data_IF_758910187163
#
_entry.id   IF_758910187163
#
_cell.length_a   1.000
_cell.length_b   1.000
_cell.length_c   1.000
_cell.angle_alpha   90.00
_cell.angle_beta   90.00
_cell.angle_gamma   90.00
#
_symmetry.space_group_name_H-M   'P 1'
#
loop_
_entity.id
_entity.type
_entity.pdbx_description
1 polymer ?
#
# COMPACT_ATOMS: atom_id res chain seq x y z
N UNK A 1 30.53 16.86 -28.27
CA UNK A 1 29.54 17.08 -27.28
C UNK A 1 29.32 16.17 -25.86
N UNK A 2 29.97 16.49 -24.94
CA UNK A 2 29.68 16.13 -23.60
C UNK A 2 28.24 15.57 -23.47
N UNK A 3 27.83 14.33 -23.15
CA UNK A 3 26.57 14.42 -22.62
C UNK A 3 25.80 14.62 -21.53
N UNK A 4 24.63 14.95 -21.35
CA UNK A 4 24.16 15.96 -19.94
C UNK A 4 24.39 14.55 -18.59
N UNK A 5 24.55 13.23 -19.19
CA UNK A 5 24.64 12.25 -18.31
C UNK A 5 26.44 12.22 -17.67
N UNK A 6 27.49 12.56 -18.48
CA UNK A 6 28.52 12.54 -18.25
C UNK A 6 28.82 13.74 -17.12
N UNK A 7 28.42 15.06 -17.55
CA UNK A 7 28.07 16.24 -16.55
C UNK A 7 27.44 15.80 -15.11
N UNK A 8 26.57 15.25 -14.89
CA UNK A 8 26.04 15.07 -14.08
C UNK A 8 27.19 14.12 -13.12
N UNK A 9 27.44 13.22 -13.65
CA UNK A 9 28.47 12.12 -12.70
C UNK A 9 29.72 12.86 -12.47
N UNK A 10 30.02 13.80 -13.46
CA UNK A 10 31.32 14.93 -12.53
C UNK A 10 30.93 15.62 -11.61
N UNK A 11 29.71 16.01 -11.44
CA UNK A 11 29.02 16.91 -10.25
C UNK A 11 29.06 15.95 -9.16
N UNK A 12 28.51 14.59 -8.86
CA UNK A 12 28.49 13.66 -8.38
C UNK A 12 30.16 13.39 -8.01
N UNK A 13 31.08 13.02 -8.73
CA UNK A 13 31.83 13.21 -8.25
C UNK A 13 33.22 14.11 -7.38
N UNK A 14 32.96 15.13 -7.80
CA UNK A 14 33.17 16.44 -7.02
C UNK A 14 32.90 16.82 -5.87
N UNK A 15 31.48 15.62 -5.44
CA UNK A 15 30.75 15.99 -4.49
C UNK A 15 31.43 15.11 -3.07
N UNK A 16 32.09 13.88 -3.39
CA UNK A 16 32.44 12.94 -3.06
C UNK A 16 34.09 13.29 -2.41
N UNK A 17 34.83 13.75 -3.96
CA UNK A 17 36.10 14.42 -3.45
C UNK A 17 36.29 15.73 -2.05
N UNK A 18 35.21 16.31 -2.65
CA UNK A 18 34.76 17.43 -1.50
C UNK A 18 35.15 17.32 -0.16
N UNK A 19 34.37 15.96 0.06
CA UNK A 19 34.21 15.45 1.28
C UNK A 19 35.18 15.15 1.95
N UNK A 20 35.98 14.18 1.23
CA UNK A 20 37.39 13.70 1.67
C UNK A 20 38.23 14.95 1.90
N UNK A 21 37.86 16.11 1.06
CA UNK A 21 39.04 17.57 1.36
C UNK A 21 38.42 18.24 2.13
N UNK A 22 37.21 17.57 3.13
CA UNK A 22 36.25 18.80 4.16
C UNK A 22 36.23 19.85 3.69
N UNK A 23 35.18 19.98 2.20
CA UNK A 23 34.84 20.78 1.94
C UNK A 23 35.20 21.49 1.05
N UNK A 24 36.86 21.86 1.30
CA UNK A 24 37.48 22.98 1.10
C UNK A 24 37.61 23.56 -0.38
N UNK A 25 37.25 22.25 -1.49
CA UNK A 25 36.95 22.83 -3.14
C UNK A 25 35.36 23.34 -3.25
N UNK A 26 34.73 23.04 -2.31
CA UNK A 26 33.70 23.96 -2.59
C UNK A 26 33.11 25.13 -1.90
N UNK A 27 33.94 25.42 -0.84
CA UNK A 27 34.05 27.05 -0.47
C UNK A 27 34.79 28.15 -1.14
N UNK A 28 35.76 27.12 -2.42
CA UNK A 28 35.75 27.99 -3.42
C UNK A 28 34.61 28.35 -4.16
N UNK A 29 33.98 27.50 -4.39
CA UNK A 29 33.12 27.36 -5.68
C UNK A 29 32.01 29.24 -5.08
N UNK A 30 32.16 30.21 -5.23
CA UNK A 30 31.41 31.38 -4.89
C UNK A 30 30.21 31.53 -5.78
N UNK A 31 30.11 31.11 -7.11
CA UNK A 31 29.02 30.77 -7.89
C UNK A 31 27.40 29.62 -7.03
N UNK A 32 26.54 30.61 -6.44
CA UNK A 32 25.14 30.41 -6.02
C UNK A 32 24.86 29.13 -7.13
N UNK A 33 24.46 29.60 -8.36
CA UNK A 33 24.16 28.79 -9.39
C UNK A 33 24.69 27.29 -9.83
N UNK A 34 25.94 27.13 -9.37
CA UNK A 34 26.55 25.90 -9.42
C UNK A 34 26.41 25.54 -8.13
N UNK A 35 26.41 25.50 -7.34
CA UNK A 35 26.47 25.11 -5.93
C UNK A 35 24.81 24.67 -5.86
N UNK A 36 23.86 25.05 -6.46
CA UNK A 36 22.45 24.59 -6.67
C UNK A 36 22.41 23.50 -7.88
N UNK A 37 23.59 23.61 -8.99
CA UNK A 37 22.91 22.56 -9.83
C UNK A 37 23.59 21.32 -9.38
N UNK A 38 24.87 20.98 -8.13
CA UNK A 38 25.21 20.23 -7.70
C UNK A 38 24.52 19.78 -6.62
N UNK A 39 23.99 20.25 -6.06
CA UNK A 39 22.89 19.66 -4.98
C UNK A 39 21.38 19.62 -5.98
N UNK A 40 20.72 19.86 -7.34
CA UNK A 40 20.34 19.33 -7.94
C UNK A 40 20.47 17.79 -8.11
N UNK A 41 21.45 17.78 -9.00
CA UNK A 41 22.14 16.97 -9.02
C UNK A 41 22.17 15.50 -8.29
N UNK A 42 22.72 15.83 -7.07
CA UNK A 42 22.97 14.49 -5.73
C UNK A 42 21.10 14.48 -5.42
N UNK A 43 20.34 15.33 -5.61
CA UNK A 43 18.93 14.99 -4.74
C UNK A 43 18.13 13.98 -5.67
N UNK A 44 18.73 14.10 -7.27
CA UNK A 44 18.08 13.09 -8.38
C UNK A 44 18.20 12.17 -8.60
N UNK A 45 19.81 11.56 -7.80
CA UNK A 45 20.94 10.45 -7.75
C UNK A 45 20.79 10.02 -6.48
N UNK A 46 19.71 9.60 -5.77
CA UNK A 46 20.26 8.87 -4.49
C UNK A 46 20.14 7.62 -4.74
N UNK A 47 20.80 7.02 -5.73
CA UNK A 47 21.53 5.75 -6.08
C UNK A 47 22.45 5.99 -6.13
N UNK A 48 23.17 7.20 -6.29
CA UNK A 48 24.71 7.37 -6.00
C UNK A 48 25.71 7.73 -4.89
N UNK A 49 24.67 7.58 -3.46
CA UNK A 49 24.95 7.30 -2.77
C UNK A 49 25.61 9.00 -1.97
N UNK A 50 25.31 10.03 -2.50
CA UNK A 50 25.89 11.44 -2.00
C UNK A 50 25.81 11.49 -0.42
N UNK A 51 26.56 11.60 0.55
CA UNK A 51 26.64 11.66 2.13
C UNK A 51 25.86 12.40 2.59
N UNK A 52 24.93 12.07 3.86
CA UNK A 52 24.50 13.01 4.63
C UNK A 52 25.41 14.24 4.79
N UNK A 53 26.60 14.35 5.00
CA UNK A 53 27.68 15.50 5.65
C UNK A 53 27.38 16.71 4.16
N UNK A 54 27.53 15.54 3.53
CA UNK A 54 27.45 16.94 1.78
C UNK A 54 26.37 17.26 1.67
N UNK A 55 25.14 16.28 1.70
CA UNK A 55 23.71 17.26 2.19
C UNK A 55 23.89 18.53 3.11
N UNK A 56 24.41 18.29 4.29
CA UNK A 56 24.36 19.47 5.29
C UNK A 56 25.35 20.17 4.94
N UNK A 57 26.64 19.79 4.67
CA UNK A 57 27.08 20.97 3.88
C UNK A 57 26.43 22.32 3.04
N UNK A 58 26.21 21.71 1.87
CA UNK A 58 25.16 22.11 0.71
C UNK A 58 24.08 23.37 1.39
N UNK A 59 23.10 22.39 2.28
CA UNK A 59 22.01 23.00 2.74
C UNK A 59 22.48 24.38 3.98
N UNK A 60 23.42 24.13 4.41
CA UNK A 60 24.83 25.73 5.48
C UNK A 60 23.87 26.82 4.33
N UNK A 61 24.39 26.54 2.61
CA UNK A 61 24.86 27.13 2.14
C UNK A 61 23.81 27.73 1.11
N UNK A 62 22.50 26.93 0.95
CA UNK A 62 21.70 26.94 0.05
C UNK A 62 20.34 25.89 0.96
N UNK A 63 19.17 27.41 1.50
CA UNK A 63 18.25 26.85 2.24
C UNK A 63 17.50 25.99 1.19
N UNK A 64 17.25 24.34 1.83
CA UNK A 64 16.53 23.48 1.55
C UNK A 64 14.77 23.96 1.01
N UNK A 65 14.32 24.95 1.73
CA UNK A 65 12.89 25.71 1.02
C UNK A 65 12.81 26.27 -0.02
N UNK A 66 14.11 26.61 -0.42
CA UNK A 66 14.31 27.83 -1.73
C UNK A 66 14.14 27.04 -3.05
N UNK A 67 13.39 27.70 -4.15
CA UNK A 67 13.15 26.87 -4.97
C UNK A 67 14.52 27.24 -6.17
N UNK A 68 14.98 26.83 -6.61
CA UNK A 68 16.43 26.54 -7.60
C UNK A 68 16.40 27.47 -8.55
N UNK A 69 16.95 28.45 -8.58
CA UNK A 69 17.48 29.30 -9.76
C UNK A 69 17.94 29.01 -11.11
N UNK A 70 17.59 27.83 -11.23
CA UNK A 70 17.70 27.46 -12.99
C UNK A 70 16.31 27.64 -13.64
N UNK A 71 16.63 27.72 -14.68
CA UNK A 71 15.90 28.67 -15.82
C UNK A 71 14.97 27.09 -16.28
N UNK A 72 14.42 25.90 -15.66
CA UNK A 72 13.52 24.93 -16.12
C UNK A 72 12.33 25.30 -15.86
N UNK A 73 11.40 25.18 -16.55
CA UNK A 73 9.73 25.27 -16.17
C UNK A 73 9.10 24.32 -15.21
N UNK A 74 10.38 23.08 -15.23
CA UNK A 74 9.59 21.93 -14.52
C UNK A 74 9.69 22.38 -12.55
N UNK A 75 10.86 23.15 -12.55
CA UNK A 75 11.16 23.48 -11.26
C UNK A 75 10.57 24.65 -10.45
N UNK A 76 9.95 25.56 -11.26
CA UNK A 76 9.49 26.82 -10.66
C UNK A 76 8.51 27.05 -9.87
N UNK A 77 8.09 25.90 -8.93
CA UNK A 77 7.18 25.40 -7.63
C UNK A 77 7.76 24.55 -6.83
N UNK A 78 8.93 24.13 -7.02
CA UNK A 78 9.74 22.92 -6.29
C UNK A 78 10.62 23.74 -5.60
N UNK A 79 10.26 23.01 -4.03
CA UNK A 79 11.86 23.65 -3.17
C UNK A 79 12.92 22.33 -3.42
N UNK A 80 14.07 22.32 -3.30
CA UNK A 80 14.89 21.70 -2.77
C UNK A 80 14.58 20.60 -1.73
N UNK A 81 13.72 20.40 -0.85
CA UNK A 81 13.55 19.79 -0.23
C UNK A 81 12.01 19.03 -0.44
N UNK A 82 11.22 19.30 -1.42
CA UNK A 82 10.48 18.76 -2.39
C UNK A 82 10.77 17.95 -3.59
N UNK A 83 12.07 18.23 -3.81
CA UNK A 83 12.55 17.19 -5.14
C UNK A 83 13.25 16.31 -4.13
N UNK A 84 13.71 16.74 -3.07
CA UNK A 84 14.19 15.29 -2.37
C UNK A 84 12.76 14.76 -2.07
N UNK A 85 11.73 14.47 -1.58
CA UNK A 85 10.82 13.98 -1.64
C UNK A 85 10.11 13.24 -2.79
N UNK A 86 10.11 13.98 -3.78
CA UNK A 86 10.02 13.61 -5.64
C UNK A 86 10.78 12.42 -6.12
N UNK A 87 12.39 12.30 -5.14
CA UNK A 87 12.81 11.51 -5.60
C UNK A 87 13.68 10.78 -4.68
N UNK A 88 12.62 10.43 -3.36
CA UNK A 88 12.92 9.52 -2.50
C UNK A 88 13.99 9.23 -1.81
N UNK A 89 14.67 10.02 -1.78
CA UNK A 89 16.19 10.81 -1.07
C UNK A 89 16.38 10.91 0.08
N UNK A 90 16.15 9.42 0.46
CA UNK A 90 16.10 9.99 2.52
C UNK A 90 17.09 10.71 3.03
N UNK A 91 18.15 10.44 2.35
CA UNK A 91 19.88 11.15 3.12
C UNK A 91 19.50 12.23 3.13
N UNK A 92 19.41 12.96 1.94
CA UNK A 92 18.81 13.83 1.62
C UNK A 92 17.85 14.73 2.77
N UNK A 93 16.76 14.22 2.95
CA UNK A 93 15.31 14.73 3.93
C UNK A 93 16.30 14.61 5.29
N UNK A 94 16.86 13.39 5.89
CA UNK A 94 17.70 13.46 6.83
C UNK A 94 18.46 14.62 7.39
N UNK A 95 19.19 14.80 6.21
CA UNK A 95 20.03 16.11 6.59
C UNK A 95 19.41 17.65 6.41
N UNK A 96 18.31 17.56 5.70
CA UNK A 96 17.35 18.89 5.73
C UNK A 96 16.25 19.40 6.86
N UNK A 97 15.99 17.93 7.23
CA UNK A 97 15.13 17.97 8.67
C UNK A 97 15.56 18.47 9.66
N UNK A 98 17.04 18.90 9.85
CA UNK A 98 17.35 19.57 11.10
C UNK A 98 16.79 20.88 10.79
N UNK A 99 16.59 21.83 10.06
CA UNK A 99 15.82 22.75 9.40
C UNK A 99 14.65 23.22 10.34
N UNK A 100 13.59 22.00 10.71
CA UNK A 100 12.60 22.12 11.24
C UNK A 100 12.63 21.34 13.02
N UNK A 101 14.06 21.32 13.64
CA UNK A 101 14.37 21.02 14.58
C UNK A 101 14.09 22.32 15.85
N UNK A 102 13.51 22.60 16.81
CA UNK A 102 13.39 23.58 17.86
C UNK A 102 12.51 24.48 17.61
N UNK A 103 12.17 25.37 18.12
CA UNK A 103 10.97 26.49 18.38
C UNK A 103 11.42 27.72 17.85
N UNK A 104 12.54 27.71 16.70
CA UNK A 104 12.54 29.58 16.33
C UNK A 104 11.41 29.31 15.39
N UNK A 105 11.26 30.87 14.84
CA UNK A 105 9.90 30.98 14.43
C UNK A 105 10.20 30.64 12.79
N UNK A 106 11.54 30.59 12.53
CA UNK A 106 11.89 30.26 10.84
C UNK A 106 11.45 28.77 10.72
N UNK A 107 12.08 27.54 12.14
CA UNK A 107 11.71 26.15 11.89
C UNK A 107 10.27 26.02 11.92
N UNK A 108 9.70 26.76 12.79
CA UNK A 108 8.20 26.80 12.61
C UNK A 108 7.25 27.07 11.63
N UNK A 109 7.84 28.20 10.72
CA UNK A 109 7.43 28.44 9.14
C UNK A 109 7.59 27.58 8.48
N UNK A 110 9.07 26.61 8.62
CA UNK A 110 9.05 24.97 7.57
C UNK A 110 8.15 23.78 8.38
N UNK A 111 7.65 24.03 8.85
CA UNK A 111 6.96 22.63 9.47
C UNK A 111 5.58 23.37 9.08
N UNK A 112 5.40 24.69 8.83
CA UNK A 112 4.02 24.73 8.74
C UNK A 112 3.30 24.23 6.92
N UNK A 113 4.72 24.87 6.29
CA UNK A 113 4.85 24.58 4.75
C UNK A 113 4.78 22.99 4.70
N UNK A 114 5.50 22.56 5.68
CA UNK A 114 5.62 20.92 5.34
C UNK A 114 3.94 20.44 5.75
N UNK A 115 3.27 21.27 6.45
CA UNK A 115 1.95 20.84 7.26
C UNK A 115 0.53 20.90 5.80
N UNK A 116 0.81 22.10 5.46
CA UNK A 116 0.27 22.89 4.14
C UNK A 116 0.18 21.34 3.36
N UNK A 117 1.08 21.28 2.24
CA UNK A 117 1.27 20.29 1.67
C UNK A 117 1.84 19.07 2.45
N UNK A 118 1.19 18.20 2.90
CA UNK A 118 1.66 16.85 3.84
C UNK A 118 2.42 15.66 2.60
N UNK A 119 3.78 15.63 2.61
CA UNK A 119 4.77 14.88 2.01
C UNK A 119 4.07 13.37 1.85
N UNK A 120 3.63 12.79 3.34
CA UNK A 120 2.88 11.77 3.00
C UNK A 120 2.16 10.91 2.26
N UNK A 121 1.09 12.37 1.97
CA UNK A 121 0.18 11.62 0.91
C UNK A 121 0.38 11.08 -0.31
N UNK A 122 1.04 12.06 -1.20
CA UNK A 122 1.38 11.83 -2.46
C UNK A 122 2.36 10.91 -2.44
N UNK A 123 2.96 10.39 -1.69
CA UNK A 123 4.29 9.35 -2.00
C UNK A 123 3.97 8.37 -1.59
N UNK A 124 2.61 7.97 -1.15
CA UNK A 124 2.71 6.75 -0.88
C UNK A 124 1.03 6.06 -1.90
N UNK A 125 0.61 7.41 -2.05
CA UNK A 125 -0.21 7.34 -3.16
C UNK A 125 0.75 7.08 -5.12
N UNK A 126 1.78 7.97 -4.88
CA UNK A 126 2.79 7.94 -6.11
C UNK A 126 3.16 6.07 -6.28
N UNK A 127 3.70 5.43 -5.23
CA UNK A 127 4.14 4.15 -5.67
C UNK A 127 3.50 3.14 -6.42
N UNK A 128 1.93 3.67 -6.44
CA UNK A 128 1.02 2.73 -6.36
C UNK A 128 0.74 2.55 -8.03
N UNK A 129 1.01 3.77 -8.89
CA UNK A 129 0.54 3.79 -10.07
C UNK A 129 1.86 2.34 -11.18
N UNK A 130 0.86 1.94 -11.40
CA UNK A 130 1.99 0.49 -12.16
C UNK A 130 2.19 0.89 -13.29
N UNK A 131 1.74 1.61 -13.86
CA UNK A 131 2.29 2.57 -15.25
C UNK A 131 3.81 2.29 -15.46
N UNK A 132 4.66 2.70 -14.48
CA UNK A 132 5.39 3.48 -14.55
C UNK A 132 7.20 2.76 -13.87
N UNK A 133 6.62 1.15 -13.12
CA UNK A 133 7.88 0.87 -12.25
C UNK A 133 7.68 -1.02 -12.05
N UNK A 134 8.94 -0.88 -12.01
CA UNK A 134 9.11 -2.60 -11.94
C UNK A 134 8.95 -2.89 -10.18
N UNK A 135 7.99 -4.72 -9.93
CA UNK A 135 8.34 -4.64 -8.48
C UNK A 135 9.44 -4.37 -7.76
N UNK A 136 10.80 -4.51 -8.27
CA UNK A 136 11.99 -4.31 -7.43
C UNK A 136 12.01 -2.47 -7.06
N UNK A 137 11.60 -2.06 -8.14
CA UNK A 137 11.50 0.01 -8.01
C UNK A 137 10.39 0.14 -7.21
N UNK A 138 9.03 -0.71 -6.93
CA UNK A 138 8.35 -0.34 -6.07
C UNK A 138 8.37 -0.71 -4.62
N UNK A 139 9.12 -1.82 -4.49
CA UNK A 139 9.60 -2.17 -3.05
C UNK A 139 10.96 -1.38 -2.25
N UNK A 140 11.50 -1.17 -3.03
CA UNK A 140 13.08 0.34 -3.40
C UNK A 140 12.00 1.41 -2.53
N UNK A 141 11.49 2.24 -3.18
CA UNK A 141 10.79 3.19 -3.10
C UNK A 141 9.77 3.24 -1.82
N UNK A 142 9.05 2.10 -1.59
CA UNK A 142 8.48 1.59 0.17
C UNK A 142 9.48 1.98 1.09
N UNK A 143 10.70 1.49 1.09
CA UNK A 143 11.75 1.32 1.87
C UNK A 143 12.12 2.84 1.77
N UNK A 144 12.68 3.46 1.00
CA UNK A 144 12.81 4.83 1.16
C UNK A 144 11.59 5.74 1.54
N UNK A 145 10.60 5.74 1.10
CA UNK A 145 9.04 6.43 1.57
C UNK A 145 9.41 6.38 3.34
N UNK A 146 9.41 5.00 3.73
CA UNK A 146 9.62 4.71 5.39
C UNK A 146 10.51 5.21 6.25
N UNK A 147 11.79 5.25 5.58
CA UNK A 147 12.73 6.11 6.13
C UNK A 147 12.37 7.52 6.42
N UNK A 148 12.10 8.40 5.08
CA UNK A 148 11.75 9.53 4.88
C UNK A 148 10.66 9.78 6.16
N UNK A 149 9.67 9.04 6.29
CA UNK A 149 8.08 9.47 6.91
C UNK A 149 9.01 9.24 8.18
N UNK A 150 9.71 7.93 8.81
CA UNK A 150 10.29 8.44 9.86
C UNK A 150 11.02 9.53 10.39
N UNK A 151 11.39 9.93 10.02
CA UNK A 151 12.58 11.33 9.75
C UNK A 151 11.59 12.12 10.09
N UNK A 152 10.56 12.26 9.75
CA UNK A 152 9.50 13.68 9.29
C UNK A 152 9.08 13.47 10.70
N UNK A 153 8.21 12.16 10.91
CA UNK A 153 7.33 11.89 11.77
C UNK A 153 8.13 11.78 13.30
N UNK A 154 8.94 11.89 13.43
CA UNK A 154 9.87 12.08 14.77
C UNK A 154 10.00 13.82 15.13
N UNK A 155 9.66 14.62 14.09
CA UNK A 155 9.47 15.97 14.70
C UNK A 155 7.99 16.87 14.53
N UNK A 156 7.76 15.96 13.72
CA UNK A 156 5.48 16.11 13.12
C UNK A 156 4.42 15.05 13.24
N UNK A 157 4.52 14.40 14.16
CA UNK A 157 3.58 13.31 14.11
C UNK A 157 2.09 14.02 13.99
N UNK A 158 2.02 15.17 13.67
CA UNK A 158 0.65 15.30 13.39
C UNK A 158 0.60 14.82 11.63
N UNK A 159 1.62 14.97 10.69
CA UNK A 159 1.24 14.33 9.29
C UNK A 159 0.74 13.19 9.80
N UNK A 160 0.32 11.96 10.34
CA UNK A 160 0.01 10.81 10.37
C UNK A 160 -1.83 11.66 10.49
N UNK A 161 -2.51 11.57 8.86
CA UNK A 161 -3.52 11.92 8.87
C UNK A 161 -4.52 10.47 9.07
N UNK A 162 -5.91 10.46 8.43
CA UNK A 162 -6.51 9.26 7.90
C UNK A 162 -6.07 9.25 6.68
N UNK A 163 -6.01 10.30 5.73
CA UNK A 163 -5.89 9.73 4.05
C UNK A 163 -4.24 9.52 4.34
N UNK A 164 -3.43 10.25 4.82
CA UNK A 164 -2.15 9.08 5.13
C UNK A 164 -2.23 7.06 5.70
N UNK A 165 -2.81 7.37 6.66
CA UNK A 165 -3.31 5.90 6.49
C UNK A 165 -4.00 5.17 5.43
N UNK A 166 -4.94 5.42 5.01
CA UNK A 166 -5.59 5.02 3.88
C UNK A 166 -4.82 4.28 2.66
N UNK A 167 -4.06 5.32 2.24
CA UNK A 167 -2.57 5.58 1.23
C UNK A 167 -1.62 4.14 1.47
N UNK A 168 -1.41 4.41 3.20
CA UNK A 168 -0.17 3.19 3.20
C UNK A 168 -0.99 1.70 3.41
N UNK A 169 -2.42 1.33 3.85
CA UNK A 169 -3.25 0.53 3.81
C UNK A 169 -3.23 -0.05 2.78
N UNK A 170 -4.15 0.82 1.46
CA UNK A 170 -4.02 0.43 0.35
C UNK A 170 -2.20 0.75 -0.21
N UNK A 171 -1.28 0.66 0.39
CA UNK A 171 -0.02 0.11 -0.20
C UNK A 171 -0.10 -1.26 0.19
N UNK A 172 -0.56 -2.13 0.97
CA UNK A 172 0.07 -3.21 1.66
C UNK A 172 1.28 -3.05 2.31
N UNK A 173 2.05 -1.85 2.69
CA UNK A 173 3.11 -2.33 3.15
C UNK A 173 3.20 -2.50 4.72
N UNK A 174 3.00 -3.81 5.61
CA UNK A 174 2.71 -4.17 6.26
C UNK A 174 3.59 -3.69 7.72
N UNK A 175 5.05 -3.29 7.03
CA UNK A 175 5.92 -2.94 7.79
C UNK A 175 6.02 -0.92 8.39
N UNK A 176 5.74 -0.28 6.99
CA UNK A 176 5.49 1.01 7.33
C UNK A 176 4.35 1.16 8.20
N UNK A 177 2.85 0.58 7.83
CA UNK A 177 1.88 0.30 8.93
C UNK A 177 2.39 0.18 11.00
N UNK A 178 3.12 -1.06 10.28
CA UNK A 178 3.48 -1.38 11.96
C UNK A 178 4.34 -0.37 12.84
N UNK A 179 5.48 0.06 11.75
CA UNK A 179 5.97 1.50 12.38
C UNK A 179 4.96 2.86 12.90
N UNK A 180 3.88 3.04 11.49
CA UNK A 180 3.08 4.42 12.11
C UNK A 180 2.33 4.03 13.79
N UNK A 181 1.52 3.09 13.18
CA UNK A 181 0.83 2.63 14.73
C UNK A 181 1.77 2.44 15.70
N UNK A 182 2.82 2.44 16.22
CA UNK A 182 3.71 2.77 17.34
C UNK A 182 3.96 4.45 17.71
N UNK A 183 3.70 5.16 16.71
CA UNK A 183 4.08 6.35 16.70
C UNK A 183 2.48 6.88 17.40
N UNK A 184 1.20 6.96 16.51
CA UNK A 184 -0.15 7.12 16.32
C UNK A 184 -1.18 6.05 15.64
N UNK A 185 -1.97 5.06 16.77
CA UNK A 185 -2.83 4.44 16.03
C UNK A 185 -3.77 5.31 14.99
N UNK A 186 -4.47 4.58 14.01
CA UNK A 186 -5.00 5.07 12.96
C UNK A 186 -6.31 5.66 13.55
N UNK A 187 -6.98 6.74 13.27
CA UNK A 187 -8.05 7.88 13.87
C UNK A 187 -9.09 6.61 13.86
N UNK A 188 -9.68 6.47 12.44
CA UNK A 188 -11.01 5.90 12.62
C UNK A 188 -10.72 4.50 12.75
N UNK A 189 -11.84 3.88 13.55
CA UNK A 189 -11.72 2.48 13.73
C UNK A 189 -12.06 1.40 12.63
N UNK A 190 -13.12 1.70 11.30
CA UNK A 190 -12.87 1.12 10.06
C UNK A 190 -11.07 1.48 9.84
N UNK A 191 -10.31 2.45 9.95
CA UNK A 191 -8.78 2.12 9.42
C UNK A 191 -7.93 1.58 10.43
N UNK A 192 -8.03 1.25 11.39
CA UNK A 192 -7.69 0.10 12.68
C UNK A 192 -7.68 -0.89 11.97
N UNK A 193 -8.83 -1.66 12.10
CA UNK A 193 -9.38 -2.94 11.34
C UNK A 193 -8.59 -2.93 10.41
N UNK A 194 -8.77 -2.45 9.47
CA UNK A 194 -8.23 -2.63 7.97
C UNK A 194 -6.25 -2.73 8.05
N UNK A 195 -5.48 -1.48 8.74
CA UNK A 195 -4.47 -1.74 9.35
C UNK A 195 -3.95 -2.78 10.04
N UNK A 196 -4.68 -3.28 11.12
CA UNK A 196 -4.48 -4.62 12.20
C UNK A 196 -4.44 -5.52 11.10
N UNK A 197 -5.55 -6.22 10.30
CA UNK A 197 -5.62 -6.81 8.86
C UNK A 197 -4.27 -6.63 8.22
N UNK A 198 -3.35 -5.94 7.77
CA UNK A 198 -2.53 -6.02 7.15
C UNK A 198 -0.97 -6.63 8.00
N UNK A 199 -1.28 -5.62 9.45
CA UNK A 199 -0.32 -5.63 10.30
C UNK A 199 -0.13 -7.29 11.32
N UNK A 200 -1.19 -8.32 10.74
CA UNK A 200 -1.84 -9.45 10.92
C UNK A 200 -2.20 -9.47 12.71
N UNK A 201 -2.55 -8.13 13.63
CA UNK A 201 -2.56 -7.49 14.51
C UNK A 201 -4.31 -8.77 15.01
N UNK A 202 -3.95 -9.67 15.20
CA UNK A 202 -4.80 -10.92 14.93
C UNK A 202 -6.14 -10.83 16.47
N UNK A 203 -5.00 -10.96 18.14
CA UNK A 203 -5.78 -10.43 18.78
C UNK A 203 -6.40 -9.34 19.27
N UNK A 204 -5.86 -8.10 19.37
CA UNK A 204 -6.56 -6.49 18.96
C UNK A 204 -7.49 -6.33 18.30
N UNK A 205 -7.72 -7.04 17.07
CA UNK A 205 -8.79 -6.78 15.91
C UNK A 205 -9.85 -8.05 16.49
N UNK A 206 -9.78 -9.47 16.90
CA UNK A 206 -10.85 -10.10 17.19
C UNK A 206 -11.46 -9.48 18.65
N UNK A 207 -10.78 -8.66 19.30
CA UNK A 207 -11.06 -7.92 20.56
C UNK A 207 -11.96 -6.78 20.43
N UNK A 208 -11.79 -6.07 19.21
CA UNK A 208 -12.97 -4.74 18.82
C UNK A 208 -13.50 -5.34 17.90
N UNK A 209 -13.38 -6.28 17.43
CA UNK A 209 -14.95 -7.01 16.73
C UNK A 209 -15.85 -7.50 17.39
N UNK A 210 -15.43 -7.79 18.11
CA UNK A 210 -16.13 -8.60 19.74
C UNK A 210 -16.91 -7.97 20.47
N UNK A 211 -16.23 -6.58 20.44
CA UNK A 211 -16.84 -5.16 20.94
C UNK A 211 -17.76 -4.79 20.02
N UNK A 212 -17.53 -4.25 18.81
CA UNK A 212 -18.35 -3.51 17.73
C UNK A 212 -18.55 -4.57 17.00
N UNK A 213 -19.39 -5.32 16.97
CA UNK A 213 -18.90 -6.44 15.30
C UNK A 213 -19.99 -5.89 14.01
N UNK A 214 -20.48 -4.45 13.98
CA UNK A 214 -21.03 -3.61 13.42
C UNK A 214 -19.83 -3.09 12.32
N UNK A 215 -18.79 -2.89 12.42
CA UNK A 215 -17.30 -2.43 12.02
C UNK A 215 -17.23 -3.17 10.78
N UNK A 216 -17.17 -4.39 10.43
CA UNK A 216 -17.43 -4.91 9.87
C UNK A 216 -18.01 -5.19 8.51
N UNK A 217 -19.01 -4.22 8.98
CA UNK A 217 -20.56 -3.98 7.72
C UNK A 217 -19.79 -2.48 7.63
N UNK A 218 -19.21 -1.73 8.16
CA UNK A 218 -19.07 -0.24 8.02
C UNK A 218 -18.18 -0.03 6.78
N UNK A 219 -17.92 1.38 6.16
CA UNK A 219 -17.35 1.27 4.63
C UNK A 219 -16.17 1.96 4.92
N UNK A 220 -15.10 1.64 3.78
CA UNK A 220 -13.65 2.45 4.04
C UNK A 220 -14.15 3.65 2.41
N UNK A 221 -13.16 4.39 2.49
CA UNK A 221 -13.11 5.13 1.64
C UNK A 221 -13.45 5.28 -0.17
N UNK A 222 -13.70 3.67 0.03
CA UNK A 222 -13.49 3.37 -1.35
C UNK A 222 -15.09 2.72 -1.80
N UNK A 223 -16.01 2.92 -0.98
CA UNK A 223 -17.23 2.25 -0.42
C UNK A 223 -17.33 0.35 -0.07
N UNK A 224 -15.83 -0.33 -0.23
CA UNK A 224 -16.08 -1.18 0.13
C UNK A 224 -16.54 -1.70 1.94
N UNK A 225 -17.03 -2.31 2.38
CA UNK A 225 -17.18 -3.03 3.82
C UNK A 225 -15.92 -3.56 4.18
N UNK A 226 -15.43 -2.99 5.65
CA UNK A 226 -14.55 -3.98 6.02
C UNK A 226 -13.98 -4.96 6.04
N UNK A 227 -14.82 -6.15 6.23
CA UNK A 227 -14.83 -7.18 5.92
C UNK A 227 -14.27 -7.82 4.36
N UNK A 228 -15.25 -7.22 3.25
CA UNK A 228 -14.43 -7.06 1.95
C UNK A 228 -13.32 -6.71 1.73
N UNK A 229 -12.99 -5.43 2.65
CA UNK A 229 -11.24 -5.26 2.25
C UNK A 229 -10.47 -6.76 2.66
N UNK A 230 -11.01 -6.88 4.30
CA UNK A 230 -10.18 -7.88 5.20
C UNK A 230 -9.99 -8.79 3.93
N UNK A 231 -11.18 -9.57 3.74
CA UNK A 231 -11.10 -10.91 2.92
C UNK A 231 -10.65 -10.29 1.27
N UNK A 232 -9.73 -9.47 1.12
CA UNK A 232 -9.49 -9.48 -0.66
C UNK A 232 -7.93 -8.99 0.33
N UNK A 233 -7.73 -8.32 0.80
CA UNK A 233 -6.16 -7.77 1.09
C UNK A 233 -5.78 -7.66 2.01
N UNK A 234 -6.34 -8.00 3.13
CA UNK A 234 -5.95 -8.27 5.15
C UNK A 234 -5.15 -10.21 4.65
N UNK A 235 -4.36 -10.38 6.37
CA UNK A 235 -3.74 -11.50 5.75
C UNK A 235 -4.35 -12.41 6.30
N UNK A 236 -3.90 -14.00 5.65
CA UNK A 236 -4.83 -15.04 5.90
C UNK A 236 -5.29 -14.97 7.44
N UNK A 237 -4.23 -15.44 8.52
CA UNK A 237 -3.99 -15.34 9.70
C UNK A 237 -5.26 -14.52 10.92
N UNK A 238 -6.14 -13.26 10.19
CA UNK A 238 -6.79 -12.43 10.34
C UNK A 238 -7.89 -13.13 9.94
N UNK A 239 -8.22 -13.66 8.89
CA UNK A 239 -9.74 -13.88 8.71
C UNK A 239 -9.75 -15.51 9.24
N UNK A 240 -8.68 -16.20 9.70
CA UNK A 240 -8.84 -17.51 10.13
C UNK A 240 -9.26 -17.00 11.53
N UNK A 241 -8.47 -16.07 12.30
CA UNK A 241 -8.63 -15.47 13.79
C UNK A 241 -10.51 -15.18 13.76
N UNK A 242 -10.65 -14.41 12.51
CA UNK A 242 -12.26 -13.94 12.75
C UNK A 242 -13.30 -15.32 12.50
N UNK A 243 -12.65 -16.22 11.86
CA UNK A 243 -13.83 -17.27 11.86
C UNK A 243 -13.29 -17.96 13.19
N UNK A 244 -12.28 -18.49 13.87
CA UNK A 244 -12.15 -19.40 14.99
C UNK A 244 -13.16 -18.78 16.22
N UNK A 245 -12.97 -17.84 16.05
CA UNK A 245 -13.81 -16.52 17.02
C UNK A 245 -15.30 -16.48 17.02
N UNK A 246 -15.76 -16.96 16.14
CA UNK A 246 -17.41 -16.53 15.58
C UNK A 246 -17.88 -15.87 15.19
N UNK A 247 -17.08 -14.72 14.66
CA UNK A 247 -17.13 -13.45 14.55
C UNK A 247 -17.78 -12.72 13.31
N UNK A 248 -18.23 -13.98 12.26
CA UNK A 248 -18.47 -13.37 10.84
C UNK A 248 -19.67 -14.37 10.28
N UNK A 249 -20.64 -13.02 10.73
CA UNK A 249 -22.41 -13.44 9.86
C UNK A 249 -22.24 -13.59 8.40
N UNK A 250 -21.76 -14.36 7.57
CA UNK A 250 -21.85 -14.43 6.31
C UNK A 250 -22.90 -14.47 5.37
N UNK A 251 -24.48 -14.99 6.14
CA UNK A 251 -25.49 -14.19 5.96
C UNK A 251 -25.65 -12.35 5.68
N UNK A 252 -25.37 -11.67 5.97
CA UNK A 252 -25.21 -10.66 5.74
C UNK A 252 -24.42 -9.91 4.48
N UNK A 253 -23.77 -10.70 4.32
CA UNK A 253 -22.56 -10.49 3.00
C UNK A 253 -22.91 -10.93 1.85
N UNK A 254 -24.05 -12.13 1.67
CA UNK A 254 -24.86 -12.63 0.34
C UNK A 254 -25.65 -11.90 -0.20
N UNK A 255 -26.08 -10.75 0.13
CA UNK A 255 -27.18 -9.81 -0.47
C UNK A 255 -26.04 -8.73 -1.07
N UNK A 256 -25.18 -8.74 -1.06
CA UNK A 256 -25.05 -7.12 -1.52
C UNK A 256 -24.38 -7.38 -2.72
N UNK A 257 -24.15 -6.33 -3.95
CA UNK A 257 -23.57 -6.54 -5.31
C UNK A 257 -22.47 -7.45 -5.40
N UNK A 258 -22.51 -8.13 -6.29
CA UNK A 258 -21.76 -9.49 -6.57
C UNK A 258 -20.34 -9.60 -6.68
N UNK A 259 -20.08 -8.36 -6.83
CA UNK A 259 -18.27 -8.05 -6.45
C UNK A 259 -17.48 -7.85 -5.61
N UNK A 260 -18.55 -7.57 -4.34
CA UNK A 260 -18.37 -7.56 -3.01
C UNK A 260 -18.24 -8.88 -2.15
N UNK A 261 -18.75 -9.99 -2.84
CA UNK A 261 -19.00 -11.08 -1.78
C UNK A 261 -17.65 -11.48 -1.57
N UNK A 262 -17.45 -11.97 0.07
CA UNK A 262 -16.58 -12.43 0.80
C UNK A 262 -15.98 -13.93 -0.50
N UNK A 263 -16.73 -14.86 -0.24
CA UNK A 263 -16.12 -15.51 -1.27
C UNK A 263 -15.68 -15.56 -2.51
N UNK A 264 -16.18 -14.63 -3.57
CA UNK A 264 -15.81 -14.03 -4.89
C UNK A 264 -14.63 -13.17 -4.42
N UNK A 265 -14.30 -12.47 -3.79
CA UNK A 265 -13.03 -11.88 -3.41
C UNK A 265 -11.86 -12.92 -2.87
N UNK A 266 -12.47 -13.85 -2.55
CA UNK A 266 -11.24 -14.84 -2.05
C UNK A 266 -10.54 -15.27 -3.86
N UNK A 267 -11.72 -15.72 -4.32
CA UNK A 267 -11.68 -15.96 -6.34
C UNK A 267 -10.30 -15.38 -6.72
N UNK A 268 -10.81 -13.75 -6.47
CA UNK A 268 -9.46 -12.91 -7.09
C UNK A 268 -8.28 -13.00 -6.43
N UNK A 269 -8.15 -13.46 -5.17
CA UNK A 269 -6.43 -13.36 -4.46
C UNK A 269 -6.15 -15.18 -5.30
N UNK A 270 -6.82 -16.21 -4.78
CA UNK A 270 -6.11 -17.15 -6.11
C UNK A 270 -5.46 -16.91 -7.15
N UNK A 271 -6.50 -16.44 -8.04
CA UNK A 271 -5.92 -15.90 -9.53
C UNK A 271 -4.71 -14.54 -9.63
N UNK A 272 -5.11 -13.55 -8.71
CA UNK A 272 -3.37 -13.00 -8.82
C UNK A 272 -2.66 -12.77 -8.21
N UNK A 273 -2.56 -13.53 -6.88
CA UNK A 273 -1.91 -13.34 -6.06
C UNK A 273 -1.41 -15.05 -5.61
N UNK A 274 -1.84 -16.03 -6.32
CA UNK A 274 -1.55 -17.54 -5.81
C UNK A 274 -2.15 -18.30 -4.33
N UNK A 275 -3.27 -17.26 -3.83
CA UNK A 275 -3.74 -17.58 -2.52
C UNK A 275 -4.42 -18.40 -2.41
N UNK A 276 -4.45 -19.95 -2.41
CA UNK A 276 -5.21 -21.19 -2.47
C UNK A 276 -5.99 -21.39 -0.83
N UNK A 277 -5.40 -21.07 0.00
CA UNK A 277 -5.90 -21.07 1.53
C UNK A 277 -7.26 -20.19 1.94
N UNK A 278 -7.48 -19.04 1.47
CA UNK A 278 -8.29 -17.98 1.60
C UNK A 278 -10.01 -18.57 1.11
N UNK A 279 -10.13 -19.16 0.01
CA UNK A 279 -10.98 -19.24 -0.76
C UNK A 279 -11.92 -20.88 0.36
N UNK A 280 -11.32 -21.50 0.36
CA UNK A 280 -11.64 -22.84 1.53
C UNK A 280 -11.83 -22.51 2.51
N UNK A 281 -10.96 -21.83 3.11
CA UNK A 281 -11.35 -21.49 4.67
C UNK A 281 -12.62 -20.46 4.53
N UNK A 282 -12.79 -20.08 4.28
CA UNK A 282 -14.23 -18.91 3.97
C UNK A 282 -15.50 -20.04 3.43
N UNK A 283 -15.05 -20.73 2.60
CA UNK A 283 -16.18 -22.01 1.99
C UNK A 283 -16.67 -22.60 3.02
N UNK A 284 -15.46 -23.17 3.93
CA UNK A 284 -15.65 -23.91 4.96
C UNK A 284 -16.48 -23.84 6.22
N UNK A 285 -16.27 -22.49 6.76
CA UNK A 285 -16.56 -21.66 7.99
C UNK A 285 -18.11 -21.02 7.19
N UNK A 286 -18.53 -21.01 6.05
CA UNK A 286 -19.81 -20.66 5.52
C UNK A 286 -20.65 -22.23 5.82
N UNK A 287 -20.31 -23.36 4.87
CA UNK A 287 -21.08 -24.78 5.51
C UNK A 287 -21.13 -25.12 6.98
N UNK A 288 -19.89 -25.10 7.53
CA UNK A 288 -20.55 -25.22 8.99
C UNK A 288 -21.26 -24.46 9.48
N UNK A 289 -21.40 -23.45 9.46
CA UNK A 289 -22.81 -22.35 9.69
C UNK A 289 -24.09 -22.26 8.90
N UNK A 290 -24.33 -23.61 7.87
CA UNK A 290 -25.36 -24.08 7.12
C UNK A 290 -26.20 -22.51 6.50
N UNK A 291 -24.62 -21.64 5.89
CA UNK A 291 -24.77 -20.90 4.95
C UNK A 291 -24.27 -21.06 3.67
N UNK A 292 -24.79 -22.31 2.92
CA UNK A 292 -23.96 -22.56 1.86
C UNK A 292 -23.84 -21.46 0.95
N UNK A 293 -23.04 -21.47 0.05
CA UNK A 293 -23.20 -20.41 -1.18
C UNK A 293 -24.77 -20.54 -2.21
N UNK A 294 -25.23 -20.06 -3.25
CA UNK A 294 -25.70 -20.20 -4.08
C UNK A 294 -25.68 -20.78 -5.41
N UNK A 295 -26.19 -21.30 -6.03
CA UNK A 295 -25.68 -21.99 -7.78
C UNK A 295 -25.05 -20.69 -8.39
N UNK A 296 -25.48 -19.30 -8.28
CA UNK A 296 -25.06 -18.77 -9.48
C UNK A 296 -23.59 -18.08 -8.42
N UNK A 297 -23.74 -18.06 -7.22
CA UNK A 297 -22.23 -17.71 -6.82
C UNK A 297 -21.23 -18.92 -7.15
N UNK A 298 -21.44 -19.94 -6.81
CA UNK A 298 -20.63 -21.39 -7.36
C UNK A 298 -20.23 -21.07 -8.65
N UNK A 299 -20.88 -20.65 -9.29
CA UNK A 299 -21.04 -20.75 -10.85
C UNK A 299 -19.96 -19.68 -11.05
N UNK A 300 -20.22 -18.35 -10.11
CA UNK A 300 -19.35 -17.13 -10.39
C UNK A 300 -17.87 -17.58 -9.86
N UNK A 301 -17.61 -18.30 -8.81
CA UNK A 301 -16.26 -18.92 -8.21
C UNK A 301 -15.37 -19.55 -9.38
N UNK A 302 -16.39 -20.93 -10.21
CA UNK A 302 -15.76 -21.53 -11.35
C UNK A 302 -15.48 -20.60 -12.43
N UNK A 303 -16.28 -19.37 -12.60
CA UNK A 303 -15.68 -18.50 -13.60
C UNK A 303 -14.47 -18.11 -13.46
N UNK A 304 -14.18 -17.29 -12.07
CA UNK A 304 -13.04 -16.96 -12.22
C UNK A 304 -11.78 -17.86 -11.50
N UNK A 305 -11.76 -19.28 -11.77
CA UNK A 305 -10.93 -20.24 -12.19
C UNK A 305 -10.94 -21.22 -10.85
N UNK A 306 -12.08 -21.27 -10.19
CA UNK A 306 -12.03 -22.11 -8.91
C UNK A 306 -12.31 -23.54 -9.56
N UNK A 307 -11.83 -24.57 -8.92
CA UNK A 307 -12.08 -25.94 -9.64
C UNK A 307 -13.15 -26.28 -8.72
N UNK A 308 -13.64 -27.72 -8.83
CA UNK A 308 -14.67 -28.75 -8.41
C UNK A 308 -14.16 -29.56 -7.06
N UNK A 309 -12.78 -29.44 -7.32
CA UNK A 309 -11.56 -30.17 -6.23
C UNK A 309 -11.79 -29.02 -4.81
N UNK A 310 -11.36 -27.77 -5.86
CA UNK A 310 -11.48 -26.72 -4.22
C UNK A 310 -12.80 -26.22 -3.53
N UNK A 311 -13.97 -27.01 -4.13
CA UNK A 311 -14.95 -26.83 -3.31
C UNK A 311 -15.50 -27.96 -2.60
N UNK A 312 -14.98 -29.45 -2.79
CA UNK A 312 -14.78 -30.58 -2.07
C UNK A 312 -13.60 -30.39 -0.98
N UNK A 313 -12.53 -29.95 -1.52
CA UNK A 313 -11.63 -29.92 0.20
C UNK A 313 -11.94 -28.77 1.15
N UNK A 314 -12.91 -27.84 0.32
CA UNK A 314 -13.88 -26.58 1.93
C UNK A 314 -14.67 -27.78 2.41
N UNK A 315 -15.08 -29.17 1.88
CA UNK A 315 -16.24 -29.78 2.22
C UNK A 315 -17.09 -29.58 2.31
N UNK A 316 -17.57 -29.22 0.79
CA UNK A 316 -18.67 -29.27 -0.07
C UNK A 316 -19.03 -30.79 -0.30
N UNK A 317 -20.48 -30.88 -0.36
CA UNK A 317 -20.44 -32.37 -0.77
C UNK A 317 -20.61 -32.50 -2.17
N UNK A 318 -20.32 -33.51 -2.70
CA UNK A 318 -20.95 -33.54 -4.36
C UNK A 318 -22.46 -33.45 -4.53
N UNK A 319 -22.93 -33.48 -3.41
CA UNK A 319 -24.53 -33.56 -3.51
C UNK A 319 -24.52 -31.95 -3.99
N UNK A 320 -24.25 -31.19 -2.73
CA UNK A 320 -24.78 -29.97 -2.78
C UNK A 320 -23.94 -29.02 -4.11
N UNK A 321 -23.00 -29.36 -4.45
CA UNK A 321 -22.35 -29.41 -6.00
C UNK A 321 -22.69 -29.29 -7.28
N UNK A 322 -23.34 -30.30 -7.18
CA UNK A 322 -24.48 -30.71 -8.58
C UNK A 322 -25.39 -30.38 -8.07
N UNK A 323 -25.88 -30.14 -7.32
CA UNK A 323 -28.19 -29.64 -7.01
C UNK A 323 -27.11 -28.01 -7.65
N UNK A 324 -26.29 -27.21 -7.41
CA UNK A 324 -25.31 -25.83 -7.84
C UNK A 324 -26.03 -25.72 -9.69
N UNK A 325 -25.06 -27.08 -9.76
CA UNK A 325 -25.42 -27.08 -11.51
C UNK A 325 -26.36 -27.19 -12.37
N UNK A 326 -27.39 -28.15 -11.68
CA UNK A 326 -28.79 -28.63 -11.83
C UNK A 326 -29.66 -27.20 -12.06
N UNK A 327 -29.49 -26.59 -10.61
CA UNK A 327 -30.38 -24.72 -10.54
C UNK A 327 -29.48 -24.18 -11.63
N UNK A 328 -28.38 -23.75 -11.99
CA UNK A 328 -27.85 -22.94 -13.12
C UNK A 328 -28.41 -23.63 -14.14
N UNK A 329 -28.11 -24.92 -14.72
CA UNK A 329 -28.84 -25.16 -15.89
C UNK A 329 -30.48 -25.08 -16.38
N UNK A 330 -31.18 -24.78 -15.01
CA UNK A 330 -32.32 -23.98 -15.00
C UNK A 330 -33.36 -22.68 -14.92
N UNK A 331 -31.81 -22.05 -14.55
CA UNK A 331 -31.64 -20.81 -14.96
C UNK A 331 -32.13 -19.78 -15.77
N UNK A 332 -32.50 -18.89 -15.89
CA UNK A 332 -33.48 -18.22 -17.15
C UNK A 332 -31.74 -17.31 -17.96
N UNK A 333 -30.68 -17.34 -17.47
CA UNK A 333 -29.49 -16.23 -17.09
C UNK A 333 -28.55 -17.56 -16.57
N UNK A 334 -27.64 -17.94 -17.45
CA UNK A 334 -26.49 -18.60 -16.86
C UNK A 334 -25.03 -18.40 -16.95
N UNK A 335 -24.85 -17.93 -15.54
CA UNK A 335 -23.28 -17.50 -15.59
C UNK A 335 -22.41 -18.45 -16.60
N UNK A 336 -22.13 -19.63 -16.71
CA UNK A 336 -21.76 -20.34 -17.51
C UNK A 336 -22.03 -21.06 -18.89
N UNK A 337 -21.17 -21.08 -20.09
CA UNK A 337 -21.83 -22.02 -20.96
C UNK A 337 -22.89 -23.03 -20.74
N UNK A 338 -23.74 -23.26 -20.93
CA UNK A 338 -25.00 -24.57 -20.94
C UNK A 338 -24.12 -25.67 -21.24
N UNK A 339 -23.21 -25.69 -22.82
CA UNK A 339 -21.89 -27.08 -22.58
C UNK A 339 -20.94 -27.34 -21.78
N UNK A 340 -20.19 -26.25 -21.22
CA UNK A 340 -19.90 -26.29 -19.40
C UNK A 340 -20.65 -26.80 -18.54
N UNK A 341 -21.19 -26.40 -18.29
CA UNK A 341 -22.43 -27.05 -17.15
C UNK A 341 -22.47 -28.77 -17.89
N UNK A 342 -23.24 -28.71 -18.73
CA UNK A 342 -23.90 -30.42 -19.37
C UNK A 342 -21.91 -31.48 -19.29
N UNK A 343 -20.66 -30.89 -19.44
CA UNK A 343 -19.58 -31.41 -18.86
C UNK A 343 -19.36 -31.17 -17.88
N UNK A 344 -19.30 -30.40 -17.21
CA UNK A 344 -19.60 -30.85 -15.11
C UNK A 344 -20.41 -31.59 -15.04
N UNK A 345 -21.60 -31.75 -15.07
CA UNK A 345 -22.38 -32.45 -14.91
C UNK A 345 -22.27 -33.79 -15.23
N UNK A 346 -21.70 -34.27 -16.30
CA UNK A 346 -21.28 -35.58 -16.78
C UNK A 346 -19.80 -36.01 -16.38
N UNK A 347 -19.01 -35.54 -15.95
CA UNK A 347 -17.81 -36.00 -14.96
C UNK A 347 -18.17 -36.09 -13.82
N UNK A 348 -18.85 -35.15 -13.32
CA UNK A 348 -18.65 -34.95 -11.78
C UNK A 348 -20.25 -35.03 -10.85
N UNK A 349 -21.32 -35.14 -11.83
CA UNK A 349 -22.31 -35.76 -11.35
C UNK A 349 -23.15 -36.97 -11.63
N UNK A 350 -22.59 -37.79 -12.61
CA UNK A 350 -22.71 -38.71 -13.23
C UNK A 350 -22.85 -39.81 -11.88
N UNK A 351 -23.89 -40.46 -11.67
CA UNK A 351 -23.94 -41.49 -10.64
C UNK A 351 -23.23 -42.48 -10.59
N UNK A 352 -21.99 -42.43 -9.23
CA UNK A 352 -21.42 -43.72 -8.73
C UNK A 352 -22.54 -44.51 -8.12
#
# INVERSE_FOLDING_TARGET
MLTTAWFNHQQLRQLVEAEQENFRTLDRIRDTRRLEQMLLVALKSPENETSEKVFRYLSDRISPFTIPSIDDEKYFTRSFFSLALEHYNARAIRAFSRFLQGDSQQAQKYREIIREDNPLLEMYRGIRVPVRYSDEDIARQLVSARKISLTLLSLMPELLSEEVYANVIDSYDSATLKTFWQIQPPPTPVLRLEAMSVIPMTTELVQEVKAYPTLLQSKDNSGRTVLAYIVRFGNITVIQALIDANLIDWQRFIQHQERTKPLLLATWRQKYEDDHGTFVLILKDMLAKNTPPGAEEVMNCIKDGMTPDDFLAAGMSQVQFCTAIEQSLQAKESVLPVNQLRYMQSSLCAAK
#
